data_IF_133497783396
#
_entry.id   IF_133497783396
#
_cell.length_a   1.000
_cell.length_b   1.000
_cell.length_c   1.000
_cell.angle_alpha   90.00
_cell.angle_beta   90.00
_cell.angle_gamma   90.00
#
_symmetry.space_group_name_H-M   'P 1'
#
loop_
_entity.id
_entity.type
_entity.pdbx_description
1 polymer ?
#
# COMPACT_ATOMS: atom_id res chain seq x y z
N UNK A 1 40.96 -23.68 34.85
CA UNK A 1 40.98 -23.49 33.83
C UNK A 1 40.58 -22.50 33.30
N UNK A 2 40.82 -21.39 32.43
CA UNK A 2 40.78 -19.97 32.08
C UNK A 2 39.56 -20.16 30.82
N UNK A 3 38.39 -19.01 31.32
CA UNK A 3 38.14 -18.52 29.46
C UNK A 3 37.60 -17.10 30.07
N UNK A 4 38.20 -15.94 30.49
CA UNK A 4 38.32 -14.98 29.33
C UNK A 4 36.95 -14.30 28.98
N UNK A 5 36.79 -12.92 29.12
CA UNK A 5 35.95 -12.20 28.61
C UNK A 5 36.42 -11.78 27.11
N UNK A 6 35.36 -11.52 25.98
CA UNK A 6 35.33 -10.55 25.10
C UNK A 6 34.47 -10.81 23.98
N UNK A 7 33.36 -10.22 23.86
CA UNK A 7 32.46 -10.61 22.29
C UNK A 7 32.28 -8.71 22.40
N UNK A 8 33.33 -7.64 22.59
CA UNK A 8 33.37 -6.73 21.36
C UNK A 8 32.48 -6.76 19.71
N UNK A 9 31.45 -5.98 19.97
CA UNK A 9 30.81 -5.82 18.58
C UNK A 9 31.62 -4.76 18.02
N UNK A 10 32.48 -4.84 16.61
CA UNK A 10 31.99 -3.27 15.86
C UNK A 10 30.99 -3.76 14.93
N UNK A 11 30.03 -3.05 14.97
CA UNK A 11 29.81 -1.31 14.48
C UNK A 11 29.57 -1.86 13.29
N UNK A 12 28.28 -0.84 12.60
CA UNK A 12 27.60 -0.54 11.72
C UNK A 12 28.68 -0.45 10.32
N UNK A 13 28.18 -1.00 9.52
CA UNK A 13 27.70 0.05 8.19
C UNK A 13 27.67 -1.13 7.14
N UNK A 14 26.68 -1.09 6.20
CA UNK A 14 26.46 -1.67 5.00
C UNK A 14 25.18 -1.11 4.44
N UNK A 15 24.55 0.04 4.41
CA UNK A 15 23.41 0.31 3.52
C UNK A 15 23.49 -0.32 2.09
N UNK A 16 22.16 -0.35 1.27
CA UNK A 16 21.94 -0.82 0.26
C UNK A 16 21.15 -0.43 0.29
N UNK A 17 20.89 1.35 -0.52
CA UNK A 17 20.08 1.22 -1.75
C UNK A 17 18.65 1.17 -2.12
N UNK A 18 17.34 1.39 -1.30
CA UNK A 18 15.82 0.78 -1.98
C UNK A 18 15.87 1.71 -3.49
N UNK A 19 16.23 0.97 -4.26
CA UNK A 19 15.65 1.56 -5.73
C UNK A 19 14.51 2.08 -5.83
N UNK A 20 14.85 3.47 -6.04
CA UNK A 20 12.97 4.25 -6.55
C UNK A 20 12.79 3.95 -7.83
N UNK A 21 11.58 2.32 -7.36
CA UNK A 21 10.84 1.83 -8.88
C UNK A 21 9.63 2.82 -8.92
N UNK A 22 9.33 3.38 -10.20
CA UNK A 22 8.87 4.40 -10.82
C UNK A 22 7.15 3.76 -10.21
N UNK A 23 6.41 4.51 -9.27
CA UNK A 23 6.10 4.15 -8.10
C UNK A 23 4.56 3.49 -8.34
N UNK A 24 4.67 2.20 -9.15
CA UNK A 24 3.58 1.12 -8.71
C UNK A 24 3.22 1.02 -7.14
N UNK A 25 2.48 1.68 -6.48
CA UNK A 25 2.20 0.80 -4.90
C UNK A 25 1.87 -0.17 -4.77
N UNK A 26 3.25 -1.35 -4.34
CA UNK A 26 3.33 -2.93 -4.08
C UNK A 26 3.54 -3.15 -2.84
N UNK A 27 2.82 -2.72 -1.68
CA UNK A 27 2.87 -3.22 -0.33
C UNK A 27 4.17 -4.80 -0.54
N UNK A 28 4.73 -4.42 -0.18
CA UNK A 28 5.74 -5.75 0.07
C UNK A 28 5.46 -7.11 0.45
N UNK A 29 5.86 -8.32 0.00
CA UNK A 29 4.96 -8.89 0.14
C UNK A 29 4.88 -9.54 1.33
N UNK A 30 4.43 -9.97 2.25
CA UNK A 30 4.37 -10.38 3.72
C UNK A 30 2.97 -10.29 3.65
N UNK A 31 2.30 -11.29 3.90
CA UNK A 31 1.07 -11.86 4.06
C UNK A 31 0.61 -11.17 5.28
N UNK A 32 -0.21 -9.50 5.34
CA UNK A 32 -0.35 -8.93 6.52
C UNK A 32 -1.04 -7.73 5.95
N UNK A 33 -1.92 -7.17 7.07
CA UNK A 33 -2.40 -5.42 7.09
C UNK A 33 -1.37 -4.63 7.31
N UNK A 34 -1.35 -3.67 6.68
CA UNK A 34 -0.28 -3.10 7.47
C UNK A 34 -1.26 -1.54 7.42
N UNK A 35 -0.80 -0.36 8.40
CA UNK A 35 -1.46 0.82 8.47
C UNK A 35 -0.52 1.90 7.73
N UNK A 36 -0.59 2.21 6.71
CA UNK A 36 -0.01 3.31 5.92
C UNK A 36 -0.28 4.43 6.08
N UNK A 37 -0.88 5.14 6.54
CA UNK A 37 -1.78 6.60 7.23
C UNK A 37 -0.93 7.29 6.20
N UNK A 38 -1.86 7.30 4.81
CA UNK A 38 -0.83 8.40 4.09
C UNK A 38 -2.11 9.07 2.58
N UNK A 39 -1.27 9.80 1.98
CA UNK A 39 -2.41 10.13 0.95
C UNK A 39 -2.30 9.76 -0.21
N UNK A 40 -2.74 9.08 -1.10
CA UNK A 40 -2.51 8.54 -2.39
C UNK A 40 -3.30 9.10 -3.38
N UNK A 41 -3.12 9.16 -4.91
CA UNK A 41 -3.81 10.29 -5.66
C UNK A 41 -4.44 8.67 -6.11
N UNK A 42 -5.47 8.43 -6.31
CA UNK A 42 -6.26 8.12 -7.85
C UNK A 42 -5.85 8.35 -8.97
N UNK A 43 -5.53 6.78 -9.96
CA UNK A 43 -4.87 7.06 -10.87
C UNK A 43 -5.50 5.79 -11.37
N UNK A 44 -6.23 6.04 -12.82
CA UNK A 44 -7.13 4.94 -13.39
C UNK A 44 -6.56 4.76 -14.78
N UNK A 45 -6.44 3.59 -15.53
CA UNK A 45 -6.43 3.52 -16.94
C UNK A 45 -7.43 4.28 -17.79
N UNK A 46 -6.78 4.39 -19.01
CA UNK A 46 -7.45 5.71 -20.04
C UNK A 46 -9.09 4.97 -19.87
N UNK A 47 -9.54 3.64 -19.90
CA UNK A 47 -10.55 3.52 -20.65
C UNK A 47 -11.64 3.57 -19.16
N UNK A 48 -11.14 3.74 -18.31
CA UNK A 48 -12.10 3.73 -17.00
C UNK A 48 -12.25 5.55 -16.19
N UNK A 49 -13.47 5.37 -16.26
CA UNK A 49 -14.33 7.12 -15.42
C UNK A 49 -14.08 7.45 -14.24
N UNK A 50 -14.12 6.51 -13.02
CA UNK A 50 -14.57 6.24 -11.90
C UNK A 50 -14.01 5.11 -11.08
N UNK A 51 -13.40 5.01 -9.73
CA UNK A 51 -13.04 4.02 -9.43
C UNK A 51 -14.20 3.12 -8.53
N UNK A 52 -14.38 2.15 -8.50
CA UNK A 52 -15.45 1.44 -7.50
C UNK A 52 -14.43 1.41 -6.18
N UNK A 53 -14.99 1.67 -5.11
CA UNK A 53 -14.86 1.26 -3.79
C UNK A 53 -15.71 -0.25 -3.31
N UNK A 54 -14.93 -1.03 -3.08
CA UNK A 54 -15.35 -2.47 -2.47
C UNK A 54 -15.47 -2.48 -1.17
N UNK A 55 -16.61 -3.32 -0.76
CA UNK A 55 -16.95 -4.01 0.64
C UNK A 55 -15.73 -4.48 1.04
N UNK A 56 -14.96 -5.11 1.03
CA UNK A 56 -14.13 -5.89 0.98
C UNK A 56 -12.76 -6.05 -0.17
N UNK A 57 -11.44 -6.65 0.27
CA UNK A 57 -10.93 -7.10 -1.01
C UNK A 57 -11.13 -8.04 -1.67
N UNK A 58 -11.29 -7.79 -3.01
CA UNK A 58 -11.49 -9.19 -4.46
C UNK A 58 -12.74 -9.56 -3.96
N UNK A 59 -13.63 -8.71 -3.06
CA UNK A 59 -15.60 -9.16 -3.47
C UNK A 59 -15.85 -8.13 -4.26
N UNK A 60 -15.58 -8.52 -5.63
CA UNK A 60 -15.82 -7.13 -7.08
C UNK A 60 -17.69 -7.51 -6.84
N UNK A 61 -17.96 -8.18 -6.45
CA UNK A 61 -19.80 -7.91 -6.08
C UNK A 61 -20.37 -6.95 -5.68
N UNK A 62 -19.67 -6.96 -4.44
CA UNK A 62 -20.09 -6.03 -3.20
C UNK A 62 -19.19 -4.87 -3.51
N UNK A 63 -19.91 -3.85 -4.34
CA UNK A 63 -19.86 -2.30 -4.56
C UNK A 63 -20.00 -1.70 -3.20
N UNK A 64 -19.30 -0.62 -2.70
CA UNK A 64 -20.02 0.26 -1.88
C UNK A 64 -20.03 1.81 -1.95
N UNK A 65 -19.24 1.97 -3.40
CA UNK A 65 -18.93 3.59 -3.91
C UNK A 65 -18.31 4.03 -4.92
N UNK A 66 -18.24 5.18 -5.23
CA UNK A 66 -17.31 5.17 -6.29
C UNK A 66 -16.62 6.72 -5.91
N UNK A 67 -15.23 6.50 -6.74
CA UNK A 67 -14.36 8.15 -6.83
C UNK A 67 -14.21 8.64 -7.94
N UNK A 68 -13.96 9.77 -8.15
CA UNK A 68 -13.18 9.55 -9.14
C UNK A 68 -11.94 10.38 -9.26
N UNK A 69 -11.57 9.70 -11.07
CA UNK A 69 -9.96 10.05 -11.16
C UNK A 69 -9.52 11.22 -10.57
N UNK A 70 -7.40 10.82 -10.12
CA UNK A 70 -7.07 11.91 -10.07
C UNK A 70 -7.37 13.18 -9.16
N UNK A 71 -8.16 12.16 -7.94
CA UNK A 71 -8.52 12.90 -6.76
C UNK A 71 -7.74 12.11 -5.62
N UNK A 72 -7.26 13.26 -4.41
CA UNK A 72 -6.78 12.66 -3.16
C UNK A 72 -7.64 11.68 -2.72
N UNK A 73 -6.66 11.15 -1.86
CA UNK A 73 -7.70 10.24 -1.19
C UNK A 73 -6.67 9.38 0.08
N UNK A 74 -7.27 9.69 1.22
CA UNK A 74 -6.29 9.11 2.22
C UNK A 74 -7.01 7.49 2.43
N UNK A 75 -5.24 6.62 2.91
CA UNK A 75 -4.76 5.47 2.76
C UNK A 75 -4.72 5.12 3.86
N UNK A 76 -5.94 4.50 4.73
CA UNK A 76 -5.51 4.06 6.09
C UNK A 76 -4.96 3.08 6.23
N UNK A 77 -5.14 1.73 5.44
CA UNK A 77 -4.59 0.38 5.15
C UNK A 77 -3.97 -0.03 3.97
N UNK A 78 -3.31 -0.78 4.13
CA UNK A 78 -2.96 -2.03 2.95
C UNK A 78 -2.94 -3.34 3.23
N UNK A 79 -2.97 -4.39 2.26
CA UNK A 79 -3.22 -5.47 2.41
C UNK A 79 -2.47 -6.11 0.75
N UNK A 80 -1.39 -7.61 1.46
CA UNK A 80 -1.67 -8.39 0.28
C UNK A 80 -1.71 -9.68 0.36
N UNK A 81 -2.59 -10.47 -0.21
CA UNK A 81 -2.80 -11.85 -0.02
C UNK A 81 -2.25 -12.47 -1.58
N UNK A 82 -2.32 -13.79 -1.39
CA UNK A 82 -2.04 -14.24 -2.88
C UNK A 82 -3.11 -14.88 -3.94
N UNK A 83 -4.13 -14.56 -3.31
CA UNK A 83 -5.45 -15.11 -3.73
C UNK A 83 -6.14 -13.85 -4.57
N UNK A 84 -6.38 -12.72 -4.18
CA UNK A 84 -7.04 -11.62 -4.25
C UNK A 84 -5.78 -10.35 -4.67
N UNK A 85 -4.96 -10.59 -4.25
CA UNK A 85 -3.87 -9.54 -4.82
C UNK A 85 -3.47 -8.49 -3.66
N UNK A 86 -3.03 -7.43 -4.20
CA UNK A 86 -3.17 -5.99 -3.34
C UNK A 86 -3.80 -4.83 -2.79
N UNK A 87 -4.86 -4.69 -2.04
CA UNK A 87 -5.34 -4.21 -2.00
C UNK A 87 -5.13 -2.62 -0.78
N UNK A 88 -6.40 -2.05 -0.75
CA UNK A 88 -5.85 -0.76 0.21
C UNK A 88 -7.41 -0.23 0.69
N UNK A 89 -7.64 0.42 1.68
CA UNK A 89 -8.62 0.86 2.36
C UNK A 89 -8.07 2.14 1.87
N UNK A 90 -9.51 3.30 1.39
CA UNK A 90 -9.19 4.23 1.16
C UNK A 90 -10.33 4.98 1.87
N UNK A 91 -10.00 6.10 2.11
CA UNK A 91 -11.44 7.51 2.69
C UNK A 91 -10.99 8.43 1.89
N UNK A 92 -12.24 8.97 1.66
CA UNK A 92 -12.56 10.58 0.92
C UNK A 92 -13.86 11.16 1.53
N UNK A 93 -13.82 11.79 2.20
CA UNK A 93 -15.21 12.79 2.81
C UNK A 93 -16.11 12.11 3.52
N UNK A 94 -17.29 11.28 2.72
CA UNK A 94 -18.23 10.24 3.24
C UNK A 94 -17.82 8.79 2.48
N UNK A 95 -17.31 8.91 1.77
CA UNK A 95 -16.96 7.45 0.91
C UNK A 95 -15.48 6.55 1.40
N UNK A 96 -15.64 5.51 1.70
CA UNK A 96 -14.97 4.83 2.26
C UNK A 96 -15.01 3.11 1.68
N UNK A 97 -13.80 2.46 1.46
CA UNK A 97 -14.43 1.08 0.83
C UNK A 97 -12.55 0.85 -0.01
N UNK A 98 -12.59 -0.53 -0.33
CA UNK A 98 -11.34 -1.06 -0.82
C UNK A 98 -11.25 -0.68 -1.94
N UNK A 99 -10.16 -0.75 -2.52
CA UNK A 99 -9.74 -0.59 -3.63
C UNK A 99 -8.06 -1.30 -4.31
N UNK A 100 -7.63 -1.69 -5.70
CA UNK A 100 -6.88 -2.61 -5.82
C UNK A 100 -5.34 -1.40 -5.41
N UNK A 101 -4.47 -1.64 -5.40
CA UNK A 101 -3.23 -1.43 -5.11
C UNK A 101 -2.72 -0.10 -6.22
N UNK A 102 -2.99 -1.14 -7.37
CA UNK A 102 -2.39 -0.65 -8.75
C UNK A 102 -3.27 1.22 -9.39
N UNK A 103 -4.09 1.04 -8.41
CA UNK A 103 -5.33 1.94 -8.74
C UNK A 103 -5.01 3.16 -8.26
N UNK A 104 -3.59 3.20 -7.27
CA UNK A 104 -3.06 4.13 -6.34
C UNK A 104 -2.06 4.69 -6.65
N UNK A 105 -1.28 5.62 -6.47
CA UNK A 105 -0.04 6.61 -7.24
C UNK A 105 -0.14 7.32 -5.75
N UNK A 106 1.16 7.14 -4.56
CA UNK A 106 2.01 7.78 -3.73
C UNK A 106 2.45 9.07 -4.23
N UNK A 107 2.18 9.96 -3.38
CA UNK A 107 3.03 11.35 -3.53
C UNK A 107 4.15 11.33 -2.61
N UNK A 108 5.08 10.85 -3.06
CA UNK A 108 6.16 11.24 -2.67
C UNK A 108 7.19 12.45 -3.45
N UNK A 109 7.61 12.85 -2.49
CA UNK A 109 8.41 14.17 -2.68
C UNK A 109 9.59 13.26 -2.34
#
# INVERSE_FOLDING_TARGET
MNIVSKLTLPALIGGLVALAVSGVFSPSVMAGSQNIDTIARISLDRDQTLLTLYAAPGQLDQAVGQLEPRVWVWVDRCMSDKETGSWCRVERGQSAGWVEARNLSLHWE
#
